data_IF_176611950423
#
_entry.id   IF_176611950423
#
_cell.length_a   1.000
_cell.length_b   1.000
_cell.length_c   1.000
_cell.angle_alpha   90.00
_cell.angle_beta   90.00
_cell.angle_gamma   90.00
#
_symmetry.space_group_name_H-M   'P 1'
#
loop_
_entity.id
_entity.type
_entity.pdbx_description
1 polymer ?
#
# COMPACT_ATOMS: atom_id res chain seq x y z
N UNK A 1 76.29 -37.82 0.29
CA UNK A 1 75.96 -38.28 -1.15
C UNK A 1 75.08 -39.57 -1.29
N UNK A 2 74.53 -39.89 -1.98
CA UNK A 2 74.09 -40.97 -2.06
C UNK A 2 74.96 -41.70 -3.35
N UNK A 3 74.39 -42.91 -3.95
CA UNK A 3 74.61 -44.35 -4.59
C UNK A 3 74.79 -42.95 -5.92
N UNK A 4 74.40 -42.28 -6.41
CA UNK A 4 74.28 -41.58 -7.87
C UNK A 4 75.60 -40.43 -7.68
N UNK A 5 75.81 -40.29 -6.94
CA UNK A 5 77.29 -39.19 -6.58
C UNK A 5 76.30 -37.72 -6.08
N UNK A 6 75.02 -37.84 -5.75
CA UNK A 6 74.73 -36.52 -5.41
C UNK A 6 74.16 -36.10 -4.16
N UNK A 7 74.43 -35.03 -3.62
CA UNK A 7 73.88 -34.53 -2.56
C UNK A 7 72.64 -34.45 -2.29
N UNK A 8 71.95 -34.73 -1.12
CA UNK A 8 70.73 -33.99 -0.69
C UNK A 8 70.07 -32.83 -1.04
N UNK A 9 71.16 -31.98 -0.85
CA UNK A 9 71.22 -30.72 -1.26
C UNK A 9 71.06 -30.58 -3.06
N UNK A 10 72.19 -31.45 -3.80
CA UNK A 10 71.52 -30.92 -5.05
C UNK A 10 70.30 -31.70 -5.35
N UNK A 11 70.04 -32.82 -4.96
CA UNK A 11 68.53 -33.50 -5.44
C UNK A 11 67.20 -32.49 -4.64
N UNK A 12 67.56 -31.18 -3.47
CA UNK A 12 67.09 -30.10 -3.86
C UNK A 12 66.56 -29.21 -4.55
N UNK A 13 68.27 -28.92 -5.60
CA UNK A 13 68.23 -27.95 -6.32
C UNK A 13 67.92 -28.01 -7.71
N UNK A 14 67.70 -29.48 -7.70
CA UNK A 14 67.27 -29.87 -9.08
C UNK A 14 65.61 -30.27 -9.08
N UNK A 15 65.18 -30.21 -7.78
CA UNK A 15 63.61 -30.40 -7.80
C UNK A 15 62.86 -28.52 -7.67
N UNK A 16 63.78 -27.58 -6.75
CA UNK A 16 63.42 -26.60 -6.95
C UNK A 16 63.32 -26.01 -8.66
N UNK A 17 64.21 -26.56 -9.61
CA UNK A 17 64.47 -25.85 -11.17
C UNK A 17 63.65 -26.85 -11.97
N UNK A 18 63.19 -27.94 -11.96
CA UNK A 18 61.82 -28.51 -11.98
C UNK A 18 60.50 -27.90 -11.64
N UNK A 19 60.09 -27.76 -10.35
CA UNK A 19 59.07 -27.07 -9.80
C UNK A 19 59.03 -25.48 -10.30
N UNK A 20 57.36 -25.81 -10.81
CA UNK A 20 57.51 -24.10 -11.06
C UNK A 20 57.54 -23.49 -9.63
N UNK A 21 57.43 -21.91 -9.22
CA UNK A 21 57.46 -20.85 -8.58
C UNK A 21 55.92 -20.76 -8.10
N UNK A 22 55.86 -21.57 -7.03
CA UNK A 22 54.82 -21.85 -6.02
C UNK A 22 53.86 -20.40 -5.72
N UNK A 23 54.98 -19.66 -5.85
CA UNK A 23 54.89 -18.61 -4.86
C UNK A 23 54.60 -17.08 -5.95
N UNK A 24 55.14 -17.32 -7.14
CA UNK A 24 54.05 -16.64 -8.26
C UNK A 24 53.15 -16.80 -8.52
N UNK A 25 52.76 -18.39 -8.57
CA UNK A 25 51.22 -18.92 -9.10
C UNK A 25 50.46 -18.59 -8.33
N UNK A 26 50.95 -18.12 -6.64
CA UNK A 26 49.54 -18.17 -5.85
C UNK A 26 49.14 -16.41 -6.34
N UNK A 27 50.41 -15.96 -5.80
CA UNK A 27 49.89 -14.15 -6.19
C UNK A 27 49.22 -14.40 -7.64
N UNK A 28 49.78 -14.66 -8.82
CA UNK A 28 48.47 -14.95 -10.06
C UNK A 28 47.31 -15.06 -10.14
N UNK A 29 47.16 -16.39 -8.88
CA UNK A 29 45.96 -16.34 -8.82
C UNK A 29 44.73 -16.01 -7.75
N UNK A 30 45.65 -15.44 -6.82
CA UNK A 30 45.20 -14.25 -6.25
C UNK A 30 44.62 -13.23 -6.78
N UNK A 31 45.89 -12.35 -8.05
CA UNK A 31 45.12 -11.36 -8.76
C UNK A 31 44.45 -11.90 -9.61
N UNK A 32 44.06 -13.37 -9.83
CA UNK A 32 42.71 -13.49 -10.73
C UNK A 32 41.33 -13.19 -9.94
N UNK A 33 41.63 -14.02 -8.65
CA UNK A 33 40.42 -14.25 -8.33
C UNK A 33 39.65 -12.32 -7.54
N UNK A 34 40.81 -11.23 -7.54
CA UNK A 34 40.77 -9.91 -7.49
C UNK A 34 39.61 -9.48 -8.56
N UNK A 35 40.06 -9.80 -9.48
CA UNK A 35 40.01 -9.13 -10.80
C UNK A 35 38.29 -9.68 -11.13
N UNK A 36 38.23 -10.85 -11.25
CA UNK A 36 36.74 -11.61 -11.08
C UNK A 36 35.97 -11.01 -10.23
N UNK A 37 36.17 -10.96 -8.70
CA UNK A 37 35.68 -9.84 -8.07
C UNK A 37 35.49 -9.01 -8.58
N UNK A 38 36.16 -8.01 -9.41
CA UNK A 38 35.67 -6.93 -10.07
C UNK A 38 35.13 -6.70 -10.80
N UNK A 39 35.42 -7.73 -11.81
CA UNK A 39 34.29 -7.81 -12.75
C UNK A 39 32.66 -8.50 -12.29
N UNK A 40 32.60 -9.13 -11.43
CA UNK A 40 31.16 -9.10 -10.81
C UNK A 40 30.83 -8.35 -9.80
N UNK A 41 31.47 -7.56 -9.35
CA UNK A 41 30.88 -6.46 -8.77
C UNK A 41 30.44 -5.15 -9.86
N UNK A 42 30.98 -4.73 -10.93
CA UNK A 42 31.09 -4.37 -12.45
C UNK A 42 29.48 -4.71 -12.77
N UNK A 43 29.18 -6.04 -12.78
CA UNK A 43 28.15 -6.83 -13.61
C UNK A 43 26.93 -6.48 -12.59
N UNK A 44 27.37 -6.47 -11.89
CA UNK A 44 25.93 -6.51 -10.69
C UNK A 44 25.50 -4.54 -10.46
N UNK A 45 26.33 -4.23 -10.71
CA UNK A 45 25.98 -2.48 -10.55
C UNK A 45 25.53 -2.29 -12.09
N UNK A 46 26.62 -2.89 -12.83
CA UNK A 46 25.32 -2.28 -14.09
C UNK A 46 23.88 -2.64 -13.99
N UNK A 47 24.19 -4.37 -13.77
CA UNK A 47 22.54 -4.13 -13.90
C UNK A 47 21.41 -3.87 -13.07
N UNK A 48 21.94 -3.08 -11.89
CA UNK A 48 21.33 -2.34 -11.21
C UNK A 48 20.83 -1.12 -12.03
N UNK A 49 21.52 -0.31 -12.13
CA UNK A 49 21.86 0.49 -13.32
C UNK A 49 20.93 0.57 -14.14
N UNK A 50 20.66 -0.07 -14.87
CA UNK A 50 20.18 -0.58 -15.84
C UNK A 50 18.07 -0.56 -15.67
N UNK A 51 18.15 -1.22 -14.35
CA UNK A 51 16.73 -0.86 -14.15
C UNK A 51 16.34 -0.25 -13.09
N UNK A 52 17.33 1.24 -12.84
CA UNK A 52 17.18 2.09 -12.04
C UNK A 52 15.73 2.45 -12.81
N UNK A 53 15.05 2.94 -11.53
CA UNK A 53 13.83 3.76 -11.77
C UNK A 53 13.96 5.10 -12.02
N UNK A 54 13.03 5.56 -12.96
CA UNK A 54 13.34 6.98 -12.97
C UNK A 54 13.10 8.02 -11.89
N UNK A 55 13.28 9.05 -11.76
CA UNK A 55 13.19 10.35 -10.43
C UNK A 55 11.84 10.09 -10.53
N UNK A 56 11.07 10.45 -11.41
CA UNK A 56 9.21 10.30 -11.56
C UNK A 56 8.70 9.59 -10.87
N UNK A 57 9.15 8.18 -11.20
CA UNK A 57 8.37 6.95 -10.35
C UNK A 57 8.95 6.74 -9.20
N UNK A 58 10.15 7.43 -8.46
CA UNK A 58 10.37 7.43 -7.49
C UNK A 58 9.39 8.80 -6.68
N UNK A 59 9.18 9.78 -6.67
CA UNK A 59 8.34 10.87 -6.33
C UNK A 59 7.11 10.69 -6.57
N UNK A 60 6.45 9.53 -7.12
CA UNK A 60 5.35 9.15 -7.46
C UNK A 60 4.94 8.18 -6.08
N UNK A 61 5.92 7.68 -5.90
CA UNK A 61 6.08 6.81 -4.86
C UNK A 61 6.61 7.04 -3.86
N UNK A 62 6.70 8.31 -3.22
CA UNK A 62 6.56 9.26 -1.99
C UNK A 62 8.49 8.94 -1.76
N UNK A 63 8.99 8.39 -2.32
CA UNK A 63 10.62 8.24 -2.06
C UNK A 63 11.49 9.41 -1.98
N UNK A 64 11.32 10.03 -3.23
CA UNK A 64 11.72 11.37 -3.65
C UNK A 64 10.88 12.79 -3.41
N UNK A 65 11.23 13.87 -2.82
CA UNK A 65 10.86 14.70 -2.34
C UNK A 65 11.80 16.28 -3.25
N UNK A 66 10.97 16.79 -3.68
CA UNK A 66 11.80 17.97 -4.35
C UNK A 66 11.47 19.04 -2.90
N UNK A 67 13.02 19.87 -3.30
CA UNK A 67 12.57 21.38 -2.02
C UNK A 67 11.03 22.06 -2.01
N UNK A 68 10.83 22.44 -2.90
CA UNK A 68 9.60 22.62 -3.16
C UNK A 68 8.33 21.90 -2.73
N UNK A 69 8.44 20.31 -2.68
CA UNK A 69 7.39 19.55 -2.09
C UNK A 69 7.35 19.72 -0.53
N UNK A 70 8.20 19.95 0.04
CA UNK A 70 8.44 20.16 1.46
C UNK A 70 7.36 21.42 1.94
N UNK A 71 7.52 22.64 1.36
CA UNK A 71 7.01 23.82 1.41
C UNK A 71 5.39 23.65 1.41
N UNK A 72 5.18 22.96 -0.28
CA UNK A 72 4.07 22.62 -0.31
C UNK A 72 3.03 21.36 0.57
N UNK A 73 3.99 20.96 1.08
CA UNK A 73 3.50 19.35 1.83
C UNK A 73 3.13 20.36 3.50
N UNK A 74 3.53 21.14 3.54
CA UNK A 74 3.62 21.72 4.81
C UNK A 74 2.33 23.05 4.95
N UNK A 75 2.02 23.43 4.07
CA UNK A 75 0.90 24.21 3.90
C UNK A 75 -0.26 23.35 3.57
N UNK A 76 -0.35 22.10 2.91
CA UNK A 76 -1.20 21.46 2.37
C UNK A 76 -1.71 20.40 3.61
N UNK A 77 -0.89 20.55 4.82
CA UNK A 77 -1.00 20.00 5.94
C UNK A 77 -1.74 20.82 7.21
N UNK A 78 -1.17 22.21 7.16
CA UNK A 78 -2.07 23.12 7.53
C UNK A 78 -3.32 23.51 6.93
N UNK A 79 -3.78 23.36 5.68
CA UNK A 79 -4.73 23.73 5.48
C UNK A 79 -5.86 22.18 5.57
N UNK A 80 -5.20 21.41 5.71
CA UNK A 80 -6.15 19.91 5.99
C UNK A 80 -6.55 20.37 7.87
N UNK A 81 -5.59 20.69 8.66
CA UNK A 81 -5.77 20.44 9.73
C UNK A 81 -6.82 21.57 10.35
N UNK A 82 -6.94 23.04 9.39
CA UNK A 82 -8.14 23.90 9.85
C UNK A 82 -8.94 23.33 9.29
N UNK A 83 -9.74 23.10 7.89
CA UNK A 83 -10.66 22.66 7.60
C UNK A 83 -11.03 21.12 8.36
N UNK A 84 -9.95 20.27 8.97
CA UNK A 84 -11.04 19.16 9.49
C UNK A 84 -11.04 19.92 11.04
N UNK A 85 -10.76 20.89 11.51
CA UNK A 85 -10.76 21.28 12.62
C UNK A 85 -12.28 21.92 12.91
N UNK A 86 -12.68 22.81 11.64
CA UNK A 86 -14.30 23.29 11.30
C UNK A 86 -14.84 22.46 11.32
N UNK A 87 -14.55 21.02 10.26
CA UNK A 87 -15.71 20.19 10.33
C UNK A 87 -15.56 19.57 11.74
N UNK A 88 -14.81 19.02 12.16
CA UNK A 88 -15.00 18.47 13.53
C UNK A 88 -16.01 19.35 14.92
N UNK A 89 -15.94 20.55 14.52
CA UNK A 89 -16.87 21.64 15.90
C UNK A 89 -18.03 21.57 14.89
N UNK A 90 -18.15 21.49 13.75
CA UNK A 90 -19.60 21.70 13.52
C UNK A 90 -20.11 20.27 13.19
N UNK A 91 -19.73 19.20 13.78
CA UNK A 91 -19.70 17.59 13.97
C UNK A 91 -21.11 17.53 14.51
N UNK A 92 -22.37 17.15 13.37
CA UNK A 92 -23.67 16.95 14.16
C UNK A 92 -23.70 15.24 15.13
N UNK A 93 -24.54 15.79 15.88
CA UNK A 93 -24.83 14.33 17.17
C UNK A 93 -25.21 13.02 15.83
N UNK A 94 -25.49 12.26 16.47
CA UNK A 94 -26.05 10.55 15.80
C UNK A 94 -27.71 10.96 15.83
N UNK A 95 -27.97 11.52 17.05
CA UNK A 95 -29.34 12.23 16.89
C UNK A 95 -30.02 12.36 15.97
N UNK A 96 -29.36 13.90 15.68
CA UNK A 96 -29.67 14.34 14.29
C UNK A 96 -30.12 13.66 12.85
N UNK A 97 -28.87 12.98 13.19
CA UNK A 97 -28.09 11.71 11.77
C UNK A 97 -29.44 10.71 11.58
N UNK A 98 -29.71 10.49 12.45
CA UNK A 98 -31.13 9.36 12.69
C UNK A 98 -32.01 9.80 12.42
N UNK A 99 -32.30 11.39 12.64
CA UNK A 99 -33.54 12.30 12.35
C UNK A 99 -34.18 12.43 10.72
N UNK A 100 -32.81 13.05 10.44
CA UNK A 100 -32.55 13.37 8.47
C UNK A 100 -32.80 11.89 8.09
N UNK A 101 -32.99 10.57 8.58
CA UNK A 101 -32.72 9.37 7.84
C UNK A 101 -31.24 9.10 7.44
N UNK A 102 -30.08 9.68 7.80
CA UNK A 102 -28.59 9.42 7.37
C UNK A 102 -28.28 8.33 8.31
N UNK A 103 -28.27 8.13 9.65
CA UNK A 103 -27.82 6.89 9.72
C UNK A 103 -28.99 6.10 10.25
N UNK A 104 -29.00 4.75 9.88
CA UNK A 104 -29.84 3.88 10.61
C UNK A 104 -29.73 3.48 11.41
N UNK A 105 -30.65 3.16 12.55
CA UNK A 105 -30.86 2.61 13.99
C UNK A 105 -31.54 1.07 13.57
N UNK A 106 -31.28 -0.28 13.68
CA UNK A 106 -32.11 -1.17 13.54
C UNK A 106 -33.20 -1.29 14.37
N UNK A 107 -33.18 -0.96 15.77
CA UNK A 107 -34.17 -1.49 16.65
C UNK A 107 -35.15 -0.05 16.10
N UNK A 108 -35.22 0.63 15.42
CA UNK A 108 -35.95 1.97 15.08
C UNK A 108 -36.39 1.20 13.75
N UNK A 109 -35.70 0.82 12.88
CA UNK A 109 -36.46 0.67 11.55
C UNK A 109 -37.12 -0.44 11.50
N UNK A 110 -36.95 -1.89 12.63
CA UNK A 110 -38.14 -2.95 12.65
C UNK A 110 -39.09 -2.17 13.25
N UNK A 111 -38.84 -0.90 14.59
CA UNK A 111 -40.78 -0.35 14.76
C UNK A 111 -40.93 -0.04 13.68
N UNK A 112 -40.28 0.94 13.23
CA UNK A 112 -40.74 1.61 11.54
C UNK A 112 -41.50 0.65 10.53
N UNK A 113 -41.07 -0.77 10.63
CA UNK A 113 -41.72 -1.77 9.45
C UNK A 113 -43.04 -2.17 10.13
N UNK A 114 -42.63 -2.30 11.24
CA UNK A 114 -44.06 -2.57 11.85
C UNK A 114 -45.63 -1.60 11.87
N UNK A 115 -44.75 -0.20 12.25
CA UNK A 115 -45.98 0.64 11.86
C UNK A 115 -46.12 1.38 10.32
N UNK A 116 -45.24 1.10 9.78
CA UNK A 116 -45.91 0.87 8.33
C UNK A 116 -46.55 -0.16 7.70
N UNK A 117 -46.50 -1.48 8.37
CA UNK A 117 -47.33 -2.46 8.15
C UNK A 117 -48.99 -2.21 8.64
N UNK A 118 -48.80 -1.82 9.63
CA UNK A 118 -50.29 -1.16 10.50
C UNK A 118 -51.20 -0.23 10.12
N UNK A 119 -50.20 0.84 9.28
CA UNK A 119 -50.28 2.26 8.74
C UNK A 119 -51.10 1.66 7.70
N UNK A 120 -50.48 0.76 6.73
CA UNK A 120 -50.75 -0.20 5.32
C UNK A 120 -52.05 -0.40 5.34
N UNK A 121 -52.26 -1.71 6.67
CA UNK A 121 -53.56 -2.35 7.00
C UNK A 121 -54.60 -1.67 6.86
N UNK A 122 -55.18 -0.38 7.59
CA UNK A 122 -55.21 0.63 8.00
C UNK A 122 -56.02 1.10 6.81
N UNK A 123 -55.03 1.63 6.40
CA UNK A 123 -55.42 2.29 5.32
C UNK A 123 -55.95 1.23 4.00
N UNK A 124 -55.72 0.45 3.80
CA UNK A 124 -56.73 -0.86 3.36
C UNK A 124 -58.00 -0.75 3.71
N UNK A 125 -58.20 -1.07 4.97
CA UNK A 125 -59.63 -1.37 5.42
C UNK A 125 -60.29 -0.10 5.41
N UNK A 126 -59.37 1.49 5.19
CA UNK A 126 -60.64 2.75 4.82
C UNK A 126 -60.90 2.55 3.34
N UNK A 127 -59.99 2.59 2.75
CA UNK A 127 -59.86 2.15 1.10
C UNK A 127 -60.98 1.19 0.20
N UNK A 128 -61.22 0.28 1.37
CA UNK A 128 -62.36 -0.81 0.94
C UNK A 128 -63.69 -0.25 1.46
N UNK A 129 -64.02 0.19 2.51
CA UNK A 129 -64.70 1.33 2.83
C UNK A 129 -65.65 2.38 1.79
N UNK A 130 -64.78 2.76 0.98
CA UNK A 130 -64.90 4.00 0.50
C UNK A 130 -66.33 4.20 -0.29
N UNK A 131 -67.23 4.93 -0.14
CA UNK A 131 -68.07 5.14 -0.46
C UNK A 131 -68.11 5.44 -2.08
N UNK A 132 -69.34 5.20 -2.31
CA UNK A 132 -69.22 5.94 -4.39
C UNK A 132 -69.64 7.18 -4.24
N UNK A 133 -69.47 7.56 -5.29
CA UNK A 133 -69.69 9.07 -5.30
C UNK A 133 -71.26 9.35 -5.52
N UNK A 134 -72.14 8.51 -5.74
CA UNK A 134 -73.72 8.78 -5.31
C UNK A 134 -73.94 8.81 -4.43
N UNK A 135 -73.63 8.00 -3.40
CA UNK A 135 -73.24 7.82 -1.90
C UNK A 135 -73.13 9.02 -1.13
N UNK A 136 -72.69 10.52 -1.60
CA UNK A 136 -71.69 11.34 -0.93
C UNK A 136 -72.70 12.44 -0.19
N UNK A 137 -73.68 12.10 -1.23
CA UNK A 137 -75.40 13.43 -0.96
C UNK A 137 -75.66 12.91 0.45
N UNK A 138 -75.94 11.94 0.52
CA UNK A 138 -76.57 10.95 1.53
C UNK A 138 -75.76 11.27 2.90
N UNK A 139 -74.35 10.82 2.70
CA UNK A 139 -73.54 10.96 3.95
C UNK A 139 -72.98 12.44 4.31
N UNK A 140 -72.84 13.32 3.41
CA UNK A 140 -72.75 14.79 3.58
C UNK A 140 -73.91 15.50 4.10
N UNK A 141 -74.94 14.97 4.10
CA UNK A 141 -76.19 15.74 4.63
C UNK A 141 -77.05 16.73 3.79
N UNK A 142 -76.55 16.88 2.66
CA UNK A 142 -77.05 17.68 1.52
C UNK A 142 -78.23 17.03 1.01
N UNK A 143 -79.10 17.00 1.18
CA UNK A 143 -80.46 16.82 0.72
C UNK A 143 -80.82 17.56 -0.88
#
# INVERSE_FOLDING_TARGET
VDEHGYSLSEYCALLRKELPDASSNASELQMQHQELAAMLTRERLSAKIAHRPAPETLQQRNILQGPEDQLRHAEATRERRDTLSKSLNDRPGPELLQDRNILRNPELEEQQQLMRSDKRKRLSDFLVERPTPDQLPNLLGEH
#
